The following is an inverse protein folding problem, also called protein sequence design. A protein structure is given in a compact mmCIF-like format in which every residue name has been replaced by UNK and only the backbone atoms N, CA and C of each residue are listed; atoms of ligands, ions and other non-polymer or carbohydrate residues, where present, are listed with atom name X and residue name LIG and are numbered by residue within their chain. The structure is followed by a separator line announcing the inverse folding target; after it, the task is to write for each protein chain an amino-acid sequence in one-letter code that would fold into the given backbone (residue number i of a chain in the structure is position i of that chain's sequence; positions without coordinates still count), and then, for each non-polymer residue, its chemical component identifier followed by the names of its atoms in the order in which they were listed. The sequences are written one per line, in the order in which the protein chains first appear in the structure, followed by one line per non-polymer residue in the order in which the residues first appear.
data_IF_209828831175
#
_entry.id   IF_209828831175
#
_cell.length_a   1.000
_cell.length_b   1.000
_cell.length_c   1.000
_cell.angle_alpha   90.00
_cell.angle_beta   90.00
_cell.angle_gamma   90.00
#
_symmetry.space_group_name_H-M   'P 1'
#
loop_
_entity.id
_entity.type
_entity.pdbx_description
1 polymer ?
#
# COMPACT_ATOMS: atom_id res chain seq x y z
N UNK A 1 -35.31 -22.27 -34.79
CA UNK A 1 -34.27 -23.02 -35.42
C UNK A 1 -33.75 -22.01 -36.17
N UNK A 2 -32.51 -21.24 -35.51
CA UNK A 2 -31.71 -20.42 -36.62
C UNK A 2 -30.68 -19.95 -36.02
N UNK A 3 -28.98 -20.41 -36.39
CA UNK A 3 -27.93 -21.65 -36.45
C UNK A 3 -26.97 -20.41 -36.11
N UNK A 4 -26.40 -20.65 -35.18
CA UNK A 4 -25.10 -20.01 -34.21
C UNK A 4 -24.04 -19.87 -35.17
N UNK A 5 -23.32 -19.20 -35.17
CA UNK A 5 -22.23 -18.60 -35.93
C UNK A 5 -20.78 -19.36 -34.67
N UNK A 6 -20.20 -20.92 -35.25
CA UNK A 6 -19.19 -21.54 -34.64
C UNK A 6 -17.98 -20.97 -34.72
N UNK A 7 -17.45 -20.08 -33.72
CA UNK A 7 -16.32 -19.10 -33.37
C UNK A 7 -15.82 -18.20 -32.39
N UNK A 8 -16.94 -17.92 -31.50
CA UNK A 8 -16.73 -16.91 -30.87
C UNK A 8 -16.90 -17.37 -29.21
N UNK A 9 -16.83 -18.22 -28.83
CA UNK A 9 -17.78 -18.74 -27.84
C UNK A 9 -16.25 -19.12 -26.37
N UNK A 10 -15.18 -19.80 -26.47
CA UNK A 10 -13.91 -19.56 -25.51
C UNK A 10 -13.94 -18.92 -24.76
N UNK A 11 -13.12 -17.17 -25.29
CA UNK A 11 -12.70 -16.34 -25.10
C UNK A 11 -14.06 -15.52 -24.01
N UNK A 12 -15.20 -15.04 -25.10
CA UNK A 12 -16.46 -14.77 -23.98
C UNK A 12 -16.72 -15.38 -23.11
N UNK A 13 -16.84 -16.84 -22.96
CA UNK A 13 -17.90 -17.80 -22.23
C UNK A 13 -16.62 -17.41 -20.94
N UNK A 14 -15.69 -17.51 -20.91
CA UNK A 14 -13.80 -17.59 -20.15
C UNK A 14 -14.02 -15.92 -19.29
N UNK A 15 -14.13 -14.95 -20.26
CA UNK A 15 -14.35 -13.90 -19.49
C UNK A 15 -15.43 -13.52 -18.97
N UNK A 16 -16.62 -14.25 -19.12
CA UNK A 16 -18.18 -14.54 -18.53
C UNK A 16 -17.96 -15.27 -17.26
N UNK A 17 -17.08 -16.18 -17.05
CA UNK A 17 -16.76 -16.96 -15.80
C UNK A 17 -15.21 -15.86 -14.95
N UNK A 18 -15.12 -15.31 -14.95
CA UNK A 18 -13.67 -14.08 -14.71
C UNK A 18 -14.60 -13.19 -14.37
N UNK A 19 -15.34 -12.95 -14.92
CA UNK A 19 -16.64 -11.28 -14.56
C UNK A 19 -17.70 -12.31 -13.54
N UNK A 20 -17.71 -13.42 -13.27
CA UNK A 20 -18.76 -13.63 -12.09
C UNK A 20 -18.88 -13.14 -10.92
N UNK A 21 -19.66 -11.87 -11.06
CA UNK A 21 -19.45 -11.44 -9.48
C UNK A 21 -20.57 -13.25 -8.61
N UNK A 22 -19.71 -13.17 -7.41
CA UNK A 22 -20.26 -13.96 -6.56
C UNK A 22 -21.10 -13.02 -5.82
N UNK A 23 -22.42 -13.23 -5.65
CA UNK A 23 -23.32 -12.34 -4.97
C UNK A 23 -22.63 -13.00 -3.10
N UNK A 24 -21.72 -12.14 -3.04
CA UNK A 24 -21.48 -11.53 -1.55
C UNK A 24 -23.05 -12.04 -0.90
N UNK A 25 -22.82 -13.31 -0.45
CA UNK A 25 -24.19 -13.28 1.06
C UNK A 25 -23.92 -12.48 1.91
N UNK A 26 -25.48 -11.93 2.31
CA UNK A 26 -25.14 -10.63 3.22
C UNK A 26 -24.72 -11.25 4.42
N UNK A 27 -24.61 -12.29 4.88
CA UNK A 27 -23.91 -12.87 6.40
C UNK A 27 -22.63 -12.91 6.49
N UNK A 28 -21.69 -12.85 5.22
CA UNK A 28 -20.42 -13.32 5.71
C UNK A 28 -19.42 -12.20 6.02
N UNK A 29 -19.97 -11.07 6.15
CA UNK A 29 -19.45 -9.46 6.55
C UNK A 29 -20.50 -9.24 7.68
N UNK A 30 -21.09 -9.90 8.05
CA UNK A 30 -21.76 -9.47 9.30
C UNK A 30 -21.01 -9.81 11.04
N UNK A 31 -19.60 -8.73 10.99
CA UNK A 31 -19.05 -8.91 12.17
C UNK A 31 -19.83 -8.42 13.26
N UNK A 32 -19.59 -9.36 14.32
CA UNK A 32 -20.42 -9.29 15.68
C UNK A 32 -19.39 -8.36 16.57
N UNK A 33 -18.98 -6.88 16.45
CA UNK A 33 -18.36 -5.97 17.31
C UNK A 33 -19.29 -4.80 17.50
N UNK A 34 -19.19 -4.37 19.13
CA UNK A 34 -20.17 -3.28 19.16
C UNK A 34 -19.22 -2.30 18.50
N UNK A 35 -19.71 -1.31 18.03
CA UNK A 35 -19.79 -0.23 17.46
C UNK A 35 -19.50 0.81 18.41
N UNK A 36 -18.18 0.78 18.87
CA UNK A 36 -17.35 1.87 20.17
C UNK A 36 -17.32 3.10 19.13
N UNK A 37 -16.80 3.08 18.13
CA UNK A 37 -15.79 4.07 17.77
C UNK A 37 -16.44 5.45 17.39
N UNK A 38 -16.03 6.18 17.88
CA UNK A 38 -16.24 8.29 17.60
C UNK A 38 -15.90 8.20 15.91
N UNK A 39 -16.56 8.98 15.41
CA UNK A 39 -16.15 9.76 14.42
C UNK A 39 -14.33 10.43 14.84
N UNK A 40 -14.66 10.86 15.48
CA UNK A 40 -13.21 11.68 16.06
C UNK A 40 -11.88 10.37 16.53
N UNK A 41 -12.42 9.36 17.00
CA UNK A 41 -11.23 8.09 16.91
C UNK A 41 -11.03 7.12 15.23
N UNK A 42 -12.07 7.44 14.69
CA UNK A 42 -11.71 7.06 13.22
C UNK A 42 -10.91 7.83 12.49
N UNK A 43 -10.87 9.38 12.60
CA UNK A 43 -10.51 10.31 12.12
C UNK A 43 -8.94 10.01 13.07
N UNK A 44 -8.98 10.48 14.25
CA UNK A 44 -7.27 10.14 15.04
C UNK A 44 -6.75 9.04 14.09
N UNK A 45 -7.23 7.40 14.15
CA UNK A 45 -6.44 6.58 13.62
C UNK A 45 -6.52 6.70 12.26
N UNK A 46 -6.83 7.27 11.45
CA UNK A 46 -6.66 7.58 10.32
C UNK A 46 -5.61 8.59 9.96
N UNK A 47 -5.39 9.48 10.55
CA UNK A 47 -3.95 10.63 10.70
C UNK A 47 -3.00 9.66 11.39
N UNK A 48 -3.28 9.19 12.60
CA UNK A 48 -2.16 8.55 13.27
C UNK A 48 -1.49 6.84 11.82
N UNK A 49 -2.38 6.93 11.28
CA UNK A 49 -2.01 5.78 10.07
C UNK A 49 -0.87 6.64 9.08
N UNK A 50 -1.27 8.39 8.53
CA UNK A 50 -0.93 8.69 7.63
C UNK A 50 0.65 9.29 7.86
N UNK A 51 0.49 10.11 9.46
CA UNK A 51 1.88 10.46 10.05
C UNK A 51 2.77 9.82 10.59
N UNK A 52 3.59 8.92 9.92
CA UNK A 52 4.48 7.84 10.10
C UNK A 52 6.08 8.28 10.27
N UNK A 53 7.05 7.79 10.16
CA UNK A 53 8.13 8.20 10.41
C UNK A 53 8.65 8.46 9.03
N UNK A 54 7.94 7.55 7.99
CA UNK A 54 8.50 8.04 6.57
C UNK A 54 8.01 9.21 6.08
N UNK A 55 7.06 9.84 6.57
CA UNK A 55 7.15 11.62 6.40
C UNK A 55 8.18 12.42 6.75
N UNK A 56 8.77 11.89 8.13
CA UNK A 56 10.06 13.20 8.22
C UNK A 56 11.05 12.43 7.86
N UNK A 57 11.42 11.58 7.47
CA UNK A 57 12.62 11.20 6.39
C UNK A 57 12.42 11.08 5.19
N UNK A 58 11.50 11.43 4.25
CA UNK A 58 11.56 11.38 2.67
C UNK A 58 11.14 12.87 2.69
N UNK A 59 10.58 13.65 3.41
CA UNK A 59 10.05 14.96 3.64
C UNK A 59 11.54 15.73 3.29
N UNK A 60 12.89 15.36 4.23
CA UNK A 60 14.07 16.30 3.92
C UNK A 60 14.92 15.18 2.47
N UNK A 61 15.02 13.73 2.30
CA UNK A 61 15.36 14.00 1.07
C UNK A 61 15.03 14.64 -0.01
N UNK A 62 13.85 14.60 -0.01
CA UNK A 62 12.95 15.48 -1.16
C UNK A 62 13.52 16.80 -1.44
N UNK A 63 13.91 17.43 -0.11
CA UNK A 63 13.75 18.54 0.01
C UNK A 63 15.49 19.07 -0.44
N UNK A 64 16.18 18.31 -0.08
CA UNK A 64 17.71 18.22 0.08
C UNK A 64 17.96 17.78 -1.73
N UNK A 65 17.57 17.14 -1.87
CA UNK A 65 17.80 16.35 -3.51
C UNK A 65 17.19 16.99 -4.67
N UNK A 66 15.42 17.16 -4.48
CA UNK A 66 15.14 17.30 -5.54
C UNK A 66 14.56 18.55 -5.78
N UNK A 67 13.73 19.55 -5.02
CA UNK A 67 12.96 20.73 -4.65
C UNK A 67 13.33 21.76 -4.07
N UNK A 68 14.41 21.74 -3.35
CA UNK A 68 14.79 22.91 -2.45
C UNK A 68 14.01 23.23 -2.00
N UNK A 69 14.28 25.01 -1.75
CA UNK A 69 12.86 26.00 -1.04
C UNK A 69 11.49 25.58 -1.78
N UNK A 70 11.72 25.13 -2.96
CA UNK A 70 10.26 25.32 -3.54
C UNK A 70 9.22 23.76 -3.23
N UNK A 71 10.12 23.19 -2.18
CA UNK A 71 9.63 21.80 -1.39
C UNK A 71 8.06 22.10 -1.04
N UNK A 72 7.89 23.15 -0.62
CA UNK A 72 6.43 23.54 -0.14
C UNK A 72 4.99 23.48 -1.13
N UNK A 73 5.60 24.18 -2.28
CA UNK A 73 4.91 24.44 -3.81
C UNK A 73 4.27 23.07 -4.02
N UNK A 74 5.54 22.10 -4.11
CA UNK A 74 4.91 20.65 -4.64
C UNK A 74 4.17 19.80 -3.45
N UNK A 75 4.16 20.36 -2.11
CA UNK A 75 3.64 19.22 -0.92
C UNK A 75 1.87 19.96 -0.93
N UNK A 76 2.02 21.61 -1.63
CA UNK A 76 0.70 21.81 -1.90
C UNK A 76 0.25 21.31 -3.06
N UNK A 77 0.53 20.88 -4.13
CA UNK A 77 -0.06 20.30 -5.19
C UNK A 77 -0.32 18.98 -5.00
N UNK A 78 0.24 18.39 -4.12
CA UNK A 78 -0.01 16.95 -3.86
C UNK A 78 -1.19 16.64 -2.77
N UNK A 79 -0.96 17.80 -1.75
CA UNK A 79 -1.93 17.86 -0.68
C UNK A 79 -3.50 18.30 -1.44
N UNK A 80 -3.97 19.04 -2.42
CA UNK A 80 -4.75 19.24 -3.59
C UNK A 80 -5.26 17.87 -4.19
N UNK A 81 -4.40 17.55 -5.13
CA UNK A 81 -4.46 16.24 -5.73
C UNK A 81 -4.97 15.07 -4.63
N UNK A 82 -4.20 14.77 -3.45
CA UNK A 82 -4.89 13.93 -2.18
C UNK A 82 -6.29 14.30 -1.33
N UNK A 83 -6.31 15.61 -1.62
CA UNK A 83 -8.15 15.46 -1.55
C UNK A 83 -8.97 15.43 -2.01
N UNK A 84 -8.78 16.14 -3.24
CA UNK A 84 -9.68 15.19 -4.68
C UNK A 84 -10.23 13.88 -4.52
N UNK A 85 -8.69 13.03 -4.39
CA UNK A 85 -8.95 11.38 -4.13
C UNK A 85 -9.63 11.18 -2.99
N UNK A 86 -9.58 11.65 -1.89
CA UNK A 86 -10.22 11.58 -0.37
C UNK A 86 -11.43 11.58 -0.82
N UNK A 87 -12.09 12.67 -1.48
CA UNK A 87 -13.99 13.02 -1.11
C UNK A 87 -14.19 12.09 -2.11
N UNK A 88 -13.66 11.49 -3.43
CA UNK A 88 -13.92 10.30 -4.15
C UNK A 88 -14.18 8.83 -3.44
N UNK A 89 -12.96 8.86 -2.39
CA UNK A 89 -13.33 7.32 -1.79
C UNK A 89 -14.60 7.69 -0.22
N UNK A 90 -14.68 8.66 -0.11
CA UNK A 90 -15.68 9.20 0.94
C UNK A 90 -16.73 8.89 0.42
N UNK A 91 -17.31 9.16 -0.74
CA UNK A 91 -18.74 9.03 -1.48
C UNK A 91 -18.60 7.87 -1.88
N UNK A 92 -17.61 6.51 -2.08
CA UNK A 92 -17.74 5.61 -2.08
C UNK A 92 -18.13 4.92 -0.55
N UNK A 93 -17.36 5.05 0.27
CA UNK A 93 -17.57 5.11 2.09
C UNK A 93 -18.99 5.00 2.39
N UNK A 94 -19.78 6.12 1.76
CA UNK A 94 -21.37 6.65 2.27
C UNK A 94 -22.31 5.70 1.64
N UNK A 95 -21.79 5.15 0.41
CA UNK A 95 -22.57 4.56 -0.64
C UNK A 95 -22.50 2.88 -0.35
N UNK A 96 -21.30 2.47 0.42
CA UNK A 96 -21.67 1.12 0.71
C UNK A 96 -21.05 0.55 1.98
N UNK A 97 -22.20 0.65 3.04
CA UNK A 97 -21.89 0.69 4.36
C UNK A 97 -21.60 -1.14 4.87
N UNK A 98 -20.58 -1.62 4.16
CA UNK A 98 -19.88 -3.01 4.65
C UNK A 98 -18.85 -2.95 4.79
N UNK A 99 -18.13 -3.35 5.80
CA UNK A 99 -16.81 -3.77 6.01
C UNK A 99 -16.07 -4.41 5.07
N UNK A 100 -15.19 -3.71 4.17
CA UNK A 100 -14.42 -4.21 3.01
C UNK A 100 -13.79 -2.84 2.28
N UNK A 101 -12.54 -3.40 2.49
CA UNK A 101 -11.34 -2.34 1.45
C UNK A 101 -11.24 -2.30 -0.12
N UNK A 102 -10.78 -1.68 -0.85
CA UNK A 102 -10.92 -1.42 -1.71
C UNK A 102 -10.87 -2.72 -3.04
N UNK A 103 -10.63 -3.76 -2.54
CA UNK A 103 -10.93 -4.86 -2.68
C UNK A 103 -12.44 -4.87 -2.77
N UNK A 104 -13.60 -5.02 -2.12
CA UNK A 104 -15.41 -4.96 -2.25
C UNK A 104 -15.26 -3.68 -2.94
N UNK A 105 -14.87 -2.65 -3.06
CA UNK A 105 -15.63 -1.51 -4.06
C UNK A 105 -14.98 -2.07 -5.36
N UNK A 106 -14.15 -2.63 -5.83
CA UNK A 106 -13.57 -3.10 -7.09
C UNK A 106 -14.27 -4.66 -7.48
N UNK A 107 -14.60 -5.64 -6.68
CA UNK A 107 -15.19 -6.45 -6.92
C UNK A 107 -16.84 -6.07 -7.54
N UNK A 108 -17.21 -5.26 -6.87
CA UNK A 108 -18.73 -4.78 -7.09
C UNK A 108 -18.85 -4.10 -8.11
N UNK A 109 -17.68 -3.51 -8.55
CA UNK A 109 -17.77 -2.78 -9.83
C UNK A 109 -17.43 -2.76 -11.29
N UNK A 110 -16.42 -4.24 -11.20
CA UNK A 110 -15.04 -4.40 -12.44
C UNK A 110 -15.34 -5.63 -12.41
N UNK A 111 -15.55 -6.76 -11.22
CA UNK A 111 -15.56 -8.38 -11.77
C UNK A 111 -14.17 -8.58 -10.98
N UNK A 112 -14.22 -10.41 -11.11
CA UNK A 112 -13.40 -11.01 -10.15
C UNK A 112 -11.66 -10.67 -10.60
N UNK A 113 -11.67 -10.60 -11.67
CA UNK A 113 -10.26 -10.62 -12.17
C UNK A 113 -9.30 -9.07 -11.76
N UNK A 114 -10.35 -8.11 -11.99
CA UNK A 114 -9.73 -6.84 -11.79
C UNK A 114 -9.98 -6.27 -9.94
N UNK A 115 -10.89 -6.78 -9.20
CA UNK A 115 -10.61 -7.29 -7.79
C UNK A 115 -9.41 -7.98 -7.40
N UNK A 116 -9.23 -9.26 -8.32
CA UNK A 116 -7.78 -10.16 -7.60
C UNK A 116 -6.71 -9.00 -7.77
N UNK A 117 -6.42 -8.56 -9.03
CA UNK A 117 -4.89 -7.95 -9.24
C UNK A 117 -5.41 -6.74 -8.21
N UNK A 118 -6.13 -5.63 -7.71
CA UNK A 118 -5.63 -4.89 -6.97
C UNK A 118 -5.71 -5.17 -5.81
N UNK A 119 -6.53 -6.33 -4.92
CA UNK A 119 -6.31 -7.23 -3.69
C UNK A 119 -4.81 -7.61 -3.56
N UNK A 120 -4.03 -8.09 -4.79
CA UNK A 120 -2.73 -8.25 -4.97
C UNK A 120 -1.65 -6.95 -4.59
N UNK A 121 -2.19 -5.99 -5.60
CA UNK A 121 -1.28 -4.55 -5.33
C UNK A 121 -1.37 -4.53 -3.60
N UNK A 122 -2.77 -4.22 -3.14
CA UNK A 122 -2.89 -4.02 -1.27
C UNK A 122 -1.70 -5.03 -1.14
N UNK A 123 -1.83 -6.04 -1.20
CA UNK A 123 -0.73 -6.94 0.06
C UNK A 123 0.59 -6.51 -0.44
N UNK A 124 0.82 -6.11 -1.68
CA UNK A 124 2.13 -5.55 -1.88
C UNK A 124 2.81 -4.47 -1.51
N UNK A 125 1.76 -3.57 -1.55
CA UNK A 125 1.82 -2.22 -1.51
C UNK A 125 1.99 -1.93 0.24
N UNK A 126 1.05 -2.37 0.75
CA UNK A 126 1.80 -3.03 2.38
C UNK A 126 2.57 -3.92 2.94
N UNK A 127 3.76 -4.78 2.07
CA UNK A 127 4.86 -4.88 2.55
C UNK A 127 5.65 -4.28 1.73
N UNK A 128 6.03 -3.13 1.03
CA UNK A 128 6.91 -2.44 0.79
C UNK A 128 6.70 -1.55 2.31
N UNK A 129 5.54 -0.66 2.51
CA UNK A 129 5.51 0.18 3.13
C UNK A 129 5.90 0.16 4.92
N UNK A 130 5.52 -1.47 4.50
CA UNK A 130 6.21 -2.44 5.93
C UNK A 130 7.54 -2.04 6.06
N UNK A 131 8.44 -2.25 5.12
CA UNK A 131 10.09 -2.48 4.89
C UNK A 131 10.18 -1.11 4.78
N UNK A 132 9.67 -0.19 4.48
CA UNK A 132 10.15 1.13 4.47
C UNK A 132 10.12 1.27 5.90
N UNK A 133 9.30 1.39 6.72
CA UNK A 133 8.81 1.52 8.29
C UNK A 133 9.96 1.00 8.74
N UNK A 134 9.73 -0.12 8.30
CA UNK A 134 11.11 -0.94 9.29
C UNK A 134 12.70 -0.14 9.17
N UNK A 135 13.09 -0.09 7.36
CA UNK A 135 14.15 0.75 7.54
C UNK A 135 13.95 2.31 7.94
N UNK A 136 12.77 2.85 7.86
CA UNK A 136 13.28 4.29 8.53
C UNK A 136 13.88 4.46 10.18
N UNK A 137 13.08 3.18 10.89
CA UNK A 137 12.99 2.89 12.19
C UNK A 137 14.35 2.46 12.35
N UNK A 138 15.18 2.03 11.61
CA UNK A 138 16.72 0.77 12.21
C UNK A 138 17.47 2.37 12.15
N UNK A 139 17.49 2.99 10.94
CA UNK A 139 18.18 3.92 10.81
C UNK A 139 18.25 5.41 11.77
N UNK A 140 16.68 5.48 12.59
CA UNK A 140 16.54 6.47 13.55
C UNK A 140 17.19 5.62 14.78
N UNK A 141 17.21 4.45 14.94
CA UNK A 141 18.18 3.65 16.02
C UNK A 141 19.49 3.71 16.09
N UNK A 142 19.69 3.28 15.06
CA UNK A 142 21.40 3.79 14.13
C UNK A 142 21.94 5.03 15.01
N UNK A 143 21.06 5.84 14.37
CA UNK A 143 21.68 7.48 14.83
C UNK A 143 21.88 7.76 16.31
N UNK A 144 20.70 7.38 16.81
CA UNK A 144 20.66 7.15 18.22
C UNK A 144 21.78 6.69 19.10
N UNK A 145 22.01 5.71 18.56
CA UNK A 145 23.39 4.73 19.16
C UNK A 145 24.38 5.21 18.51
N UNK A 146 24.87 6.29 17.64
CA UNK A 146 25.67 6.83 17.55
C UNK A 146 26.45 6.18 16.50
N UNK A 147 25.79 5.44 15.40
CA UNK A 147 26.22 3.77 14.69
C UNK A 147 27.01 2.77 14.89
N UNK A 148 26.96 2.79 16.39
CA UNK A 148 27.67 1.72 16.79
C UNK A 148 26.79 -0.31 16.44
N UNK A 149 25.48 0.33 16.04
CA UNK A 149 25.08 -1.19 15.46
C UNK A 149 25.24 -1.09 14.04
N UNK A 150 25.62 0.18 12.93
CA UNK A 150 26.08 -0.54 11.22
C UNK A 150 27.20 -0.64 11.81
N UNK A 151 28.31 0.02 13.08
CA UNK A 151 29.76 -0.45 12.92
C UNK A 151 29.85 -1.85 13.18
N UNK A 152 29.13 -2.40 14.48
CA UNK A 152 28.98 -3.52 14.92
C UNK A 152 28.71 -4.64 13.61
N UNK A 153 27.43 -4.47 12.73
CA UNK A 153 27.02 -5.54 11.62
C UNK A 153 28.15 -5.31 10.53
N UNK A 154 28.72 -4.21 10.27
CA UNK A 154 29.67 -3.64 8.67
C UNK A 154 31.26 -5.13 9.68
N UNK A 155 31.29 -4.80 10.96
CA UNK A 155 32.80 -5.48 10.91
C UNK A 155 32.12 -7.17 11.49
N UNK A 156 30.89 -7.79 11.69
CA UNK A 156 30.82 -8.90 12.21
C UNK A 156 30.04 -9.85 11.60
N UNK A 157 28.97 -9.12 10.21
CA UNK A 157 28.20 -9.72 9.16
C UNK A 157 28.58 -9.25 8.13
N UNK A 158 29.42 -8.09 7.28
CA UNK A 158 29.76 -7.82 6.29
C UNK A 158 30.91 -8.91 6.27
N UNK A 159 31.73 -8.89 7.28
CA UNK A 159 32.85 -10.11 6.91
C UNK A 159 32.24 -11.14 6.66
N UNK A 160 31.78 -11.80 5.36
CA UNK A 160 31.73 -13.16 4.85
C UNK A 160 33.60 -13.08 4.34
N UNK A 161 34.45 -13.72 4.72
CA UNK A 161 35.43 -14.21 4.53
C UNK A 161 34.99 -15.22 3.30
N UNK A 162 34.92 -15.09 1.87
CA UNK A 162 35.05 -15.79 1.44
C UNK A 162 35.86 -15.97 0.34
N UNK A 163 36.75 -17.06 0.35
CA UNK A 163 38.27 -17.09 -0.20
C UNK A 163 38.20 -16.94 -2.05
N UNK A 164 37.52 -16.89 -2.01
CA UNK A 164 37.38 -16.73 -3.56
C UNK A 164 36.98 -15.88 -4.78
N UNK A 165 37.22 -14.39 -4.17
CA UNK A 165 36.93 -13.26 -4.46
C UNK A 165 37.84 -12.20 -4.67
N UNK A 166 38.49 -11.82 -5.36
CA UNK A 166 39.92 -11.09 -5.22
C UNK A 166 39.64 -9.73 -4.79
N UNK A 167 38.55 -8.99 -4.60
CA UNK A 167 38.05 -7.97 -4.16
C UNK A 167 37.74 -6.99 -2.61
N UNK A 168 38.24 -7.94 -1.81
CA UNK A 168 38.11 -7.71 -0.32
C UNK A 168 38.97 -7.32 0.51
N UNK A 169 40.16 -6.46 -0.98
CA UNK A 169 41.67 -6.31 -0.50
C UNK A 169 41.68 -4.39 -0.63
N UNK A 170 40.55 -3.98 -0.83
CA UNK A 170 40.49 -2.32 -1.62
C UNK A 170 39.64 -1.38 -0.40
N UNK A 171 39.92 -1.93 1.20
CA UNK A 171 38.91 -0.75 2.19
C UNK A 171 40.80 -1.09 3.05
#
# INVERSE_FOLDING_TARGET
MATCPRGCAPAVRLCQKLNRLKTLDGDMMATSFKRCLSTLDLTLMGVGGMVGSGLYVLTGTVAKDTAGPAVIISFIFAGIASLLAAFCYAEFGASIPKTGSAYMFTYVSVGELWAFLIGWNVILENMIGGAAVARAWSGYLDSIFNHAIQNFTETHIMQWHVPSLPITQTY
#
